data_IF_221944811481
#
_entry.id   IF_221944811481
#
_cell.length_a   1.000
_cell.length_b   1.000
_cell.length_c   1.000
_cell.angle_alpha   90.00
_cell.angle_beta   90.00
_cell.angle_gamma   90.00
#
_symmetry.space_group_name_H-M   'P 1'
#
loop_
_entity.id
_entity.type
_entity.pdbx_description
1 polymer ?
#
# COMPACT_ATOMS: atom_id res chain seq x y z
N UNK A 1 -4.33 6.24 7.94
CA UNK A 1 -4.52 6.35 6.57
C UNK A 1 -3.96 7.51 5.72
N UNK A 2 -3.83 7.10 4.27
CA UNK A 2 -3.08 8.56 3.76
C UNK A 2 -4.06 9.04 2.87
N UNK A 3 -3.90 9.92 2.21
CA UNK A 3 -4.37 10.90 1.07
C UNK A 3 -3.75 10.84 -0.23
N UNK A 4 -4.35 10.31 -1.23
CA UNK A 4 -4.08 10.55 -2.86
C UNK A 4 -4.15 11.88 -2.79
N UNK A 5 -2.69 12.10 -3.75
CA UNK A 5 -2.84 13.71 -4.26
C UNK A 5 -3.50 14.31 -5.25
N UNK A 6 -4.33 13.39 -5.84
CA UNK A 6 -5.42 13.16 -6.95
C UNK A 6 -6.33 12.50 -6.97
N UNK A 7 -7.37 12.69 -7.62
CA UNK A 7 -8.44 11.47 -7.90
C UNK A 7 -7.94 10.60 -8.17
N UNK A 8 -7.83 9.27 -7.99
CA UNK A 8 -7.40 7.73 -8.73
C UNK A 8 -8.27 7.65 -9.79
N UNK A 9 -7.84 7.33 -11.23
CA UNK A 9 -8.52 6.36 -12.12
C UNK A 9 -8.04 4.85 -11.76
N UNK A 10 -9.00 3.88 -12.44
CA UNK A 10 -9.04 2.71 -12.31
C UNK A 10 -7.71 2.49 -12.82
N UNK A 11 -6.91 2.85 -13.77
CA UNK A 11 -5.86 2.61 -14.15
C UNK A 11 -4.77 3.06 -13.22
N UNK A 12 -4.40 4.15 -12.30
CA UNK A 12 -3.63 4.51 -11.68
C UNK A 12 -4.11 3.27 -10.06
N UNK A 13 -4.85 3.08 -9.77
CA UNK A 13 -5.24 1.70 -8.93
C UNK A 13 -4.64 0.57 -9.38
N UNK A 14 -5.10 0.13 -10.19
CA UNK A 14 -3.94 -1.23 -11.02
C UNK A 14 -2.95 -1.01 -10.90
N UNK A 15 -1.88 -0.04 -11.79
CA UNK A 15 -0.86 0.41 -11.39
C UNK A 15 -0.44 -0.05 -9.72
N UNK A 16 -0.68 1.06 -8.98
CA UNK A 16 -0.67 0.68 -7.40
C UNK A 16 -0.72 -0.88 -7.17
N UNK A 17 -1.99 -1.51 -7.10
CA UNK A 17 -2.09 -2.67 -6.98
C UNK A 17 -1.35 -4.30 -7.57
N UNK A 18 -1.04 -3.51 -8.94
CA UNK A 18 0.33 -4.63 -9.31
C UNK A 18 1.72 -4.02 -8.87
N UNK A 19 2.03 -3.22 -8.42
CA UNK A 19 2.92 -2.97 -7.79
C UNK A 19 3.12 -3.57 -6.80
N UNK A 20 2.40 -3.67 -5.83
CA UNK A 20 1.84 -4.21 -4.32
C UNK A 20 1.98 -5.24 -4.99
N UNK A 21 1.26 -5.79 -5.29
CA UNK A 21 1.23 -7.44 -5.61
C UNK A 21 2.86 -8.20 -5.47
N UNK A 22 3.56 -7.53 -6.63
CA UNK A 22 4.85 -7.84 -7.20
C UNK A 22 5.93 -7.76 -5.96
N UNK A 23 5.66 -6.25 -5.57
CA UNK A 23 6.72 -6.52 -4.22
C UNK A 23 5.93 -7.35 -3.31
N UNK A 24 5.02 -7.33 -2.69
CA UNK A 24 4.21 -8.31 -1.33
C UNK A 24 4.82 -9.57 -1.59
N UNK A 25 4.62 -9.87 -2.77
CA UNK A 25 4.86 -11.57 -3.13
C UNK A 25 6.22 -11.76 -2.96
N UNK A 26 6.97 -11.23 -3.49
CA UNK A 26 8.22 -11.52 -3.23
C UNK A 26 8.78 -11.32 -1.61
N UNK A 27 8.31 -10.55 -0.89
CA UNK A 27 8.65 -10.79 0.33
C UNK A 27 7.80 -11.60 1.39
N UNK A 28 6.87 -12.22 0.22
CA UNK A 28 5.70 -13.28 1.31
C UNK A 28 4.51 -12.35 2.15
N UNK A 29 4.54 -11.46 1.61
CA UNK A 29 3.85 -10.71 2.10
C UNK A 29 1.73 -10.65 1.58
N UNK A 30 0.93 -10.83 2.17
CA UNK A 30 -0.17 -10.47 1.77
C UNK A 30 -1.04 -9.40 2.22
N UNK A 31 -2.57 -9.07 1.50
CA UNK A 31 -2.90 -7.92 2.11
C UNK A 31 -4.17 -7.27 1.67
N UNK A 32 -5.08 -6.35 1.92
CA UNK A 32 -6.12 -5.94 0.78
C UNK A 32 -5.49 -4.06 1.27
N UNK A 33 -5.95 -3.81 0.04
CA UNK A 33 -5.65 -2.23 -0.04
C UNK A 33 -6.78 -1.84 -0.58
N UNK A 34 -7.66 -0.84 0.05
CA UNK A 34 -9.08 0.24 -0.23
C UNK A 34 -8.61 1.69 -0.44
N UNK A 35 -9.84 2.12 -1.59
CA UNK A 35 -9.24 3.14 -1.78
C UNK A 35 -11.22 3.78 -1.95
N UNK A 36 -10.83 5.28 -0.99
CA UNK A 36 -12.23 6.03 -1.09
C UNK A 36 -12.47 7.16 -0.95
N UNK A 37 -12.85 8.51 -1.28
CA UNK A 37 -12.85 9.54 -1.23
C UNK A 37 -11.43 10.32 -0.75
N UNK A 38 -10.60 9.66 -2.05
CA UNK A 38 -8.99 10.19 -1.67
C UNK A 38 -7.94 9.35 -0.51
N UNK A 39 -8.92 8.57 0.51
CA UNK A 39 -8.40 7.97 1.23
C UNK A 39 -7.79 6.41 0.65
N UNK A 40 -6.66 6.01 1.34
CA UNK A 40 -5.83 5.28 1.07
C UNK A 40 -6.07 3.95 2.72
N UNK A 41 -6.53 2.85 2.52
CA UNK A 41 -6.57 2.00 3.92
C UNK A 41 -5.78 0.64 3.23
N UNK A 42 -4.60 0.34 4.08
CA UNK A 42 -4.30 -0.98 4.13
C UNK A 42 -4.02 -1.74 4.99
N UNK A 43 -3.87 -2.99 4.90
CA UNK A 43 -3.70 -4.13 5.71
C UNK A 43 -2.80 -4.88 5.44
N UNK A 44 -1.87 -5.28 6.14
CA UNK A 44 -0.34 -6.20 6.14
C UNK A 44 -0.30 -7.50 7.08
N UNK A 45 -0.32 -8.28 6.05
CA UNK A 45 -0.05 -9.66 6.49
C UNK A 45 1.46 -10.65 6.14
N UNK A 46 2.17 -11.03 7.14
CA UNK A 46 3.39 -11.78 6.78
C UNK A 46 4.26 -11.32 8.14
N UNK A 47 5.25 -11.78 7.42
CA UNK A 47 6.68 -11.43 8.79
C UNK A 47 7.16 -10.12 8.99
N UNK A 48 6.95 -9.94 10.54
CA UNK A 48 6.94 -8.90 11.21
C UNK A 48 8.27 -7.57 10.55
N UNK A 49 9.49 -8.54 10.02
CA UNK A 49 10.39 -8.01 10.02
C UNK A 49 10.42 -7.26 8.28
N UNK A 50 9.78 -8.30 7.42
CA UNK A 50 9.71 -7.97 5.95
C UNK A 50 7.97 -7.05 6.07
N UNK A 51 7.52 -6.67 6.77
CA UNK A 51 6.01 -5.41 6.53
C UNK A 51 7.21 -4.71 7.44
N UNK A 52 7.97 -4.47 8.58
CA UNK A 52 8.63 -3.32 8.80
C UNK A 52 9.27 -2.61 7.39
N UNK A 53 10.20 -3.31 7.04
CA UNK A 53 11.06 -3.15 6.16
C UNK A 53 10.03 -2.57 4.89
N UNK A 54 8.65 -3.49 4.37
CA UNK A 54 7.77 -2.86 3.41
C UNK A 54 7.32 -1.39 4.16
N UNK A 55 6.81 -1.05 5.02
CA UNK A 55 6.50 0.11 5.62
C UNK A 55 7.52 1.29 5.60
N UNK A 56 8.54 0.97 5.88
CA UNK A 56 9.41 2.19 6.13
C UNK A 56 9.87 2.46 4.12
N UNK A 57 10.02 1.54 3.50
CA UNK A 57 9.52 1.75 1.77
C UNK A 57 8.58 2.31 1.33
N UNK A 58 7.58 2.30 2.01
CA UNK A 58 6.31 3.13 1.57
C UNK A 58 6.12 4.37 2.17
N UNK A 59 6.61 4.40 3.70
CA UNK A 59 6.17 5.44 4.11
C UNK A 59 7.12 6.79 3.78
N UNK A 60 8.43 6.68 2.87
CA UNK A 60 9.15 7.04 2.43
C UNK A 60 8.18 7.88 0.83
N UNK A 61 7.77 7.23 0.31
CA UNK A 61 6.76 7.17 -1.00
C UNK A 61 5.41 7.81 -0.83
N UNK A 62 5.83 9.45 -0.99
CA UNK A 62 5.09 10.18 -0.23
C UNK A 62 3.45 10.03 -1.15
N UNK A 63 2.94 8.91 -2.30
CA UNK A 63 2.00 8.96 -2.70
C UNK A 63 0.93 7.82 -1.90
N UNK A 64 1.73 6.99 -1.43
CA UNK A 64 0.94 6.00 -0.62
C UNK A 64 1.75 6.09 1.17
N UNK A 65 0.88 6.07 2.04
CA UNK A 65 0.52 5.08 3.07
C UNK A 65 -0.15 5.79 4.11
N UNK A 66 -0.92 5.34 5.13
CA UNK A 66 -1.12 5.06 6.59
C UNK A 66 -2.07 4.09 7.01
N UNK A 67 -1.70 3.39 8.03
CA UNK A 67 -2.27 3.32 9.30
C UNK A 67 -3.42 2.47 9.24
N UNK A 68 -4.06 1.20 10.01
CA UNK A 68 -4.27 1.06 10.79
C UNK A 68 -3.19 -0.20 11.58
N UNK A 69 -3.03 0.83 13.17
CA UNK A 69 -2.30 -0.66 14.40
C UNK A 69 -3.31 -1.11 14.72
#
# INVERSE_FOLDING_TARGET
MSTARHDMSDGDLEAILTAARQSNAAAGITGILLYGDRHFLQCLEGEQQQIEALYDRIAVDRDTLALCR
#
